data_IF_524900193845
#
_entry.id   IF_524900193845
#
_cell.length_a   1.000
_cell.length_b   1.000
_cell.length_c   1.000
_cell.angle_alpha   90.00
_cell.angle_beta   90.00
_cell.angle_gamma   90.00
#
_symmetry.space_group_name_H-M   'P 1'
#
loop_
_entity.id
_entity.type
_entity.pdbx_description
1 polymer ?
#
# COMPACT_ATOMS: atom_id res chain seq x y z
N UNK A 1 -24.89 -52.30 15.18
CA UNK A 1 -25.05 -51.97 13.67
C UNK A 1 -25.69 -49.97 13.76
N UNK A 2 -27.26 -49.64 14.31
CA UNK A 2 -27.62 -49.07 13.65
C UNK A 2 -26.51 -47.33 14.20
N UNK A 3 -26.17 -47.44 15.43
CA UNK A 3 -25.22 -45.93 15.59
C UNK A 3 -24.23 -45.83 15.30
N UNK A 4 -23.66 -46.53 14.28
CA UNK A 4 -22.47 -46.15 13.35
C UNK A 4 -22.73 -45.71 12.12
N UNK A 5 -23.86 -46.01 11.40
CA UNK A 5 -24.36 -44.82 10.74
C UNK A 5 -25.04 -44.06 10.86
N UNK A 6 -25.11 -43.60 12.23
CA UNK A 6 -25.77 -42.17 12.10
C UNK A 6 -24.78 -41.05 12.31
N UNK A 7 -23.74 -41.89 13.26
CA UNK A 7 -22.40 -40.97 13.20
C UNK A 7 -21.64 -40.85 11.61
N UNK A 8 -21.48 -41.56 11.39
CA UNK A 8 -21.27 -41.28 9.16
C UNK A 8 -21.66 -40.47 9.23
N UNK A 9 -23.11 -40.41 8.84
CA UNK A 9 -24.34 -39.30 8.58
C UNK A 9 -24.14 -38.14 9.07
N UNK A 10 -23.69 -37.94 10.62
CA UNK A 10 -23.64 -36.43 11.23
C UNK A 10 -22.03 -36.09 10.55
N UNK A 11 -21.36 -36.72 10.21
CA UNK A 11 -19.78 -35.91 10.30
C UNK A 11 -19.84 -36.06 8.55
N UNK A 12 -20.56 -36.52 7.44
CA UNK A 12 -21.04 -36.18 6.05
C UNK A 12 -21.48 -34.68 6.20
N UNK A 13 -22.63 -34.69 7.06
CA UNK A 13 -23.00 -33.51 6.52
C UNK A 13 -22.62 -32.06 7.34
N UNK A 14 -21.79 -32.43 8.13
CA UNK A 14 -21.11 -31.58 9.04
C UNK A 14 -20.19 -31.03 7.81
N UNK A 15 -19.08 -32.45 7.10
CA UNK A 15 -18.29 -31.61 6.11
C UNK A 15 -18.80 -31.19 5.16
N UNK A 16 -20.24 -31.75 4.64
CA UNK A 16 -20.75 -30.83 3.62
C UNK A 16 -21.38 -29.31 3.65
N UNK A 17 -21.35 -29.29 5.49
CA UNK A 17 -21.38 -27.76 5.80
C UNK A 17 -20.55 -27.05 5.40
N UNK A 18 -19.38 -27.56 6.14
CA UNK A 18 -18.02 -26.89 6.16
C UNK A 18 -17.80 -26.68 4.97
N UNK A 19 -17.66 -27.69 3.70
CA UNK A 19 -17.55 -27.44 2.35
C UNK A 19 -17.75 -26.48 1.62
N UNK A 20 -19.24 -26.42 1.90
CA UNK A 20 -20.50 -25.13 1.24
C UNK A 20 -20.37 -23.95 1.82
N UNK A 21 -20.07 -23.83 3.08
CA UNK A 21 -19.65 -22.51 4.03
C UNK A 21 -18.65 -22.12 3.45
N UNK A 22 -17.48 -23.01 3.56
CA UNK A 22 -16.08 -21.95 3.66
C UNK A 22 -15.16 -22.40 2.44
N UNK A 23 -15.87 -23.47 1.79
CA UNK A 23 -15.06 -23.94 0.43
C UNK A 23 -15.03 -22.74 -0.12
N UNK A 24 -16.31 -21.92 -0.98
CA UNK A 24 -15.37 -21.07 -1.38
C UNK A 24 -14.66 -19.36 -0.96
N UNK A 25 -14.39 -19.54 0.00
CA UNK A 25 -13.54 -18.55 1.14
C UNK A 25 -12.26 -19.49 0.82
N UNK A 26 -12.11 -20.60 1.13
CA UNK A 26 -11.16 -21.33 0.94
C UNK A 26 -10.14 -21.30 -0.25
N UNK A 27 -11.45 -21.74 -1.64
CA UNK A 27 -10.68 -21.33 -2.76
C UNK A 27 -10.53 -20.06 -3.55
N UNK A 28 -10.95 -19.04 -2.83
CA UNK A 28 -10.85 -17.81 -3.16
C UNK A 28 -9.23 -17.31 -3.04
N UNK A 29 -9.01 -17.61 -1.62
CA UNK A 29 -7.83 -17.66 -0.69
C UNK A 29 -6.91 -18.22 -1.42
N UNK A 30 -7.11 -19.29 -2.00
CA UNK A 30 -6.03 -20.20 -2.67
C UNK A 30 -5.63 -19.45 -4.22
N UNK A 31 -6.80 -19.15 -5.13
CA UNK A 31 -6.54 -18.54 -6.37
C UNK A 31 -5.71 -16.72 -5.87
N UNK A 32 -6.09 -15.92 -4.67
CA UNK A 32 -5.45 -14.63 -4.26
C UNK A 32 -3.89 -15.05 -4.19
N UNK A 33 -3.78 -15.99 -3.53
CA UNK A 33 -2.79 -15.89 -2.90
C UNK A 33 -1.61 -16.80 -3.95
N UNK A 34 -1.89 -16.81 -4.85
CA UNK A 34 -0.84 -17.37 -6.18
C UNK A 34 -0.78 -19.16 -6.06
N UNK A 35 -1.36 -19.59 -5.36
CA UNK A 35 -1.05 -21.25 -4.91
C UNK A 35 -1.25 -21.87 -6.03
N UNK A 36 -0.06 -22.23 -6.59
CA UNK A 36 0.09 -23.28 -7.98
C UNK A 36 -0.15 -21.84 -8.92
N UNK A 37 -0.35 -20.85 -9.23
CA UNK A 37 -0.09 -19.84 -9.90
C UNK A 37 1.44 -20.17 -10.78
N UNK A 38 1.46 -20.00 -12.26
CA UNK A 38 2.46 -19.86 -13.26
C UNK A 38 3.17 -18.39 -12.95
N UNK A 39 4.45 -18.33 -12.79
CA UNK A 39 4.87 -17.20 -12.34
C UNK A 39 5.33 -16.78 -14.36
N UNK A 40 4.97 -15.63 -14.91
CA UNK A 40 4.92 -14.94 -15.68
C UNK A 40 5.61 -13.67 -15.84
N UNK A 41 6.32 -13.50 -17.64
CA UNK A 41 7.33 -12.32 -17.69
C UNK A 41 6.54 -11.68 -18.86
N UNK A 42 6.09 -10.39 -18.67
CA UNK A 42 5.86 -9.12 -19.78
C UNK A 42 7.07 -9.51 -20.24
N UNK A 43 6.56 -9.85 -22.16
CA UNK A 43 7.56 -9.23 -22.79
C UNK A 43 7.71 -8.20 -23.01
N UNK A 44 9.25 -7.55 -23.06
CA UNK A 44 9.59 -6.50 -23.16
C UNK A 44 10.45 -6.83 -24.92
N UNK A 45 9.99 -6.03 -25.62
CA UNK A 45 10.28 -5.76 -27.19
C UNK A 45 11.61 -5.13 -27.42
N UNK A 46 11.81 -4.26 -26.95
CA UNK A 46 13.05 -3.22 -26.95
C UNK A 46 13.14 -2.99 -25.49
N UNK A 47 15.08 -3.23 -25.55
CA UNK A 47 15.11 -2.77 -24.17
C UNK A 47 15.21 -1.31 -23.67
N UNK A 48 15.07 -0.33 -24.60
CA UNK A 48 14.75 1.24 -23.89
C UNK A 48 13.14 1.20 -23.62
N UNK A 49 12.45 0.15 -23.49
CA UNK A 49 11.34 0.25 -23.10
C UNK A 49 11.34 -0.12 -21.92
N UNK A 50 12.00 -0.78 -21.15
CA UNK A 50 12.30 -1.06 -19.47
C UNK A 50 13.55 -0.19 -19.15
N UNK A 51 13.48 0.38 -18.10
CA UNK A 51 14.39 1.22 -17.09
C UNK A 51 14.29 0.46 -15.72
N UNK A 52 15.41 0.54 -14.84
CA UNK A 52 15.37 0.38 -13.29
C UNK A 52 16.05 1.78 -13.09
N UNK A 53 15.01 2.26 -12.47
CA UNK A 53 14.94 3.50 -11.54
C UNK A 53 16.17 3.26 -10.23
N UNK A 54 17.29 4.15 -10.92
CA UNK A 54 18.65 4.31 -9.55
C UNK A 54 17.83 4.95 -8.75
N UNK A 55 18.52 4.57 -7.26
CA UNK A 55 18.20 5.18 -5.91
C UNK A 55 16.73 5.65 -5.35
N UNK A 56 16.49 4.21 -5.65
CA UNK A 56 14.83 3.49 -5.17
C UNK A 56 14.74 2.24 -4.85
N UNK A 57 15.27 2.18 -3.08
CA UNK A 57 15.58 0.72 -2.87
C UNK A 57 13.75 0.62 -2.16
N UNK A 58 13.61 -0.36 -2.12
CA UNK A 58 12.00 -0.86 -1.04
C UNK A 58 10.80 0.11 -0.73
N UNK A 59 11.11 1.16 -2.30
CA UNK A 59 9.51 1.85 -2.11
C UNK A 59 8.33 0.87 -2.65
N UNK A 60 7.40 1.59 -1.25
CA UNK A 60 6.35 0.60 -0.61
C UNK A 60 5.23 1.44 -2.09
N UNK A 61 5.31 2.69 -1.52
CA UNK A 61 3.87 3.31 -2.41
C UNK A 61 4.39 4.83 -3.03
N UNK A 62 3.85 5.09 -4.10
CA UNK A 62 3.98 6.09 -5.42
C UNK A 62 2.94 6.40 -5.62
N UNK A 63 2.97 8.37 -5.90
CA UNK A 63 1.82 8.73 -6.60
C UNK A 63 2.23 9.96 -7.60
N UNK A 64 1.55 10.15 -8.38
CA UNK A 64 1.89 10.78 -9.39
C UNK A 64 0.69 12.28 -9.13
N UNK A 65 1.84 13.46 -9.03
CA UNK A 65 1.57 14.58 -8.50
C UNK A 65 1.22 15.64 -9.88
N UNK A 66 -0.35 15.44 -10.69
CA UNK A 66 -0.20 16.03 -12.01
C UNK A 66 0.06 17.64 -11.83
N UNK A 67 0.19 18.55 -11.41
CA UNK A 67 0.01 19.41 -11.70
C UNK A 67 1.87 19.55 -11.53
N UNK A 68 2.35 19.04 -11.42
CA UNK A 68 4.24 19.10 -11.81
C UNK A 68 5.03 17.88 -12.84
N UNK A 69 3.61 16.86 -12.71
CA UNK A 69 3.95 15.67 -13.47
C UNK A 69 5.23 15.02 -13.15
N UNK A 70 5.16 15.37 -11.69
CA UNK A 70 6.49 14.60 -11.06
C UNK A 70 5.66 13.31 -10.27
N UNK A 71 6.42 11.90 -10.03
CA UNK A 71 6.19 11.02 -8.88
C UNK A 71 6.40 11.27 -7.97
N UNK A 72 5.93 11.04 -6.82
CA UNK A 72 6.48 10.96 -5.20
C UNK A 72 6.18 9.88 -4.58
N UNK A 73 7.59 9.61 -4.05
CA UNK A 73 7.55 7.95 -3.08
C UNK A 73 8.97 8.43 -2.14
N UNK A 74 7.78 7.54 -1.04
CA UNK A 74 9.36 6.79 0.14
C UNK A 74 9.37 5.96 0.33
N UNK A 75 11.57 5.63 0.35
CA UNK A 75 11.91 4.50 0.22
C UNK A 75 13.24 4.47 1.06
N UNK A 76 13.39 3.07 1.23
CA UNK A 76 14.81 2.96 2.06
C UNK A 76 15.93 3.21 1.19
N UNK A 77 16.91 3.42 2.45
CA UNK A 77 18.04 3.85 2.05
C UNK A 77 19.13 2.56 1.45
N UNK A 78 18.39 1.39 2.07
CA UNK A 78 19.00 -0.04 1.62
C UNK A 78 17.89 -1.16 1.59
N UNK A 79 18.69 -2.38 1.17
CA UNK A 79 17.80 -3.04 1.27
C UNK A 79 17.49 -4.21 2.08
N UNK A 80 18.35 -3.80 3.65
CA UNK A 80 18.31 -5.02 4.06
C UNK A 80 18.03 -4.68 5.40
N UNK A 81 17.51 -3.33 5.67
CA UNK A 81 16.91 -3.10 7.38
C UNK A 81 15.39 -3.94 7.67
N UNK A 82 14.85 -3.51 6.43
CA UNK A 82 13.12 -4.44 6.10
C UNK A 82 13.51 -6.12 6.58
N UNK A 83 14.69 -6.91 6.16
CA UNK A 83 14.45 -7.81 6.41
C UNK A 83 14.69 -8.68 7.85
N UNK A 84 14.79 -7.38 8.59
CA UNK A 84 15.27 -7.40 10.03
C UNK A 84 13.99 -6.78 10.84
N UNK A 85 13.42 -5.83 10.34
CA UNK A 85 12.17 -5.02 11.02
C UNK A 85 11.54 -4.35 10.21
N UNK A 86 10.02 -4.67 10.36
CA UNK A 86 9.04 -4.55 9.20
C UNK A 86 7.88 -5.10 9.40
N UNK A 87 7.01 -4.68 10.55
CA UNK A 87 6.08 -4.28 11.44
C UNK A 87 4.95 -4.74 10.49
N UNK A 88 4.57 -4.26 9.25
CA UNK A 88 3.35 -4.86 8.72
C UNK A 88 3.25 -6.06 7.68
N UNK A 89 4.88 -6.42 7.94
CA UNK A 89 4.99 -8.12 7.42
C UNK A 89 5.48 -8.94 8.93
N UNK A 90 5.15 -8.76 9.72
CA UNK A 90 5.39 -9.27 11.08
C UNK A 90 6.21 -9.20 11.51
N UNK A 91 7.70 -9.02 10.87
CA UNK A 91 9.01 -9.01 11.11
C UNK A 91 9.69 -8.07 12.34
N UNK A 92 10.06 -8.52 13.22
CA UNK A 92 10.23 -7.36 14.77
C UNK A 92 11.37 -8.27 14.90
N UNK A 93 12.47 -8.93 13.68
CA UNK A 93 13.71 -9.74 14.41
C UNK A 93 14.64 -8.94 15.12
N UNK A 94 15.21 -7.70 14.40
CA UNK A 94 16.02 -6.83 15.25
C UNK A 94 15.69 -5.46 15.58
N UNK A 95 15.07 -4.84 16.21
CA UNK A 95 14.62 -3.14 16.54
C UNK A 95 16.20 -2.25 16.58
N UNK A 96 16.88 -3.06 16.51
CA UNK A 96 18.58 -1.93 16.79
C UNK A 96 19.06 -1.58 15.36
N UNK A 97 18.34 -2.35 14.21
CA UNK A 97 18.40 -1.68 12.77
C UNK A 97 17.90 -0.49 12.93
N UNK A 98 17.10 -0.43 13.37
CA UNK A 98 16.27 1.10 13.03
C UNK A 98 17.26 1.96 13.44
N UNK A 99 18.04 1.88 14.17
CA UNK A 99 18.78 3.18 14.61
C UNK A 99 19.64 3.34 13.31
N UNK A 100 20.45 2.88 12.07
CA UNK A 100 20.63 3.69 11.11
C UNK A 100 19.76 3.07 9.97
N UNK A 101 18.35 3.38 10.19
CA UNK A 101 17.06 3.29 9.03
C UNK A 101 16.81 4.70 9.06
N UNK A 102 17.56 5.37 8.06
CA UNK A 102 17.14 6.74 7.49
C UNK A 102 15.87 7.17 6.99
N UNK A 103 15.66 6.44 5.92
CA UNK A 103 14.37 6.00 4.73
C UNK A 103 14.48 7.65 3.85
N UNK A 104 13.75 7.80 2.95
CA UNK A 104 14.08 8.85 1.79
C UNK A 104 12.74 9.08 1.34
N UNK A 105 12.65 10.60 0.86
CA UNK A 105 11.73 10.63 0.12
C UNK A 105 12.47 11.12 -0.88
N UNK A 106 11.75 10.68 -2.34
CA UNK A 106 11.94 10.49 -4.09
C UNK A 106 11.07 11.26 -5.12
N UNK A 107 11.55 12.13 -6.03
CA UNK A 107 10.61 12.55 -7.02
C UNK A 107 11.33 12.24 -7.75
N UNK A 108 10.65 11.24 -8.85
CA UNK A 108 10.90 11.03 -10.23
C UNK A 108 10.21 11.51 -11.21
N UNK A 109 11.11 11.61 -12.20
CA UNK A 109 10.59 12.52 -13.23
C UNK A 109 10.13 11.60 -14.79
N UNK A 110 9.02 11.83 -14.86
CA UNK A 110 8.76 10.36 -16.07
C UNK A 110 9.37 10.67 -17.23
N UNK A 111 10.02 12.29 -17.52
CA UNK A 111 10.17 12.06 -18.55
C UNK A 111 11.56 11.75 -19.04
N UNK A 112 12.61 12.19 -17.68
CA UNK A 112 14.17 11.46 -17.76
C UNK A 112 13.99 9.88 -16.94
N UNK A 113 13.31 9.62 -16.52
CA UNK A 113 13.37 8.30 -15.27
C UNK A 113 14.29 8.16 -14.54
N UNK A 114 14.57 9.19 -14.30
CA UNK A 114 15.45 9.16 -12.58
C UNK A 114 14.86 9.72 -11.85
N UNK A 115 15.08 9.38 -10.76
CA UNK A 115 15.14 9.59 -9.12
C UNK A 115 16.53 10.75 -8.32
N UNK A 116 15.32 11.65 -7.88
CA UNK A 116 15.97 12.92 -7.07
C UNK A 116 15.60 12.33 -5.55
N UNK A 117 16.70 12.20 -4.68
CA UNK A 117 16.40 11.50 -3.32
C UNK A 117 16.72 13.28 -2.69
N UNK A 118 15.87 13.14 -1.77
CA UNK A 118 15.43 14.74 -1.35
C UNK A 118 16.25 14.78 0.36
N UNK A 119 16.97 15.75 0.31
CA UNK A 119 17.54 15.44 1.92
C UNK A 119 16.29 16.11 2.54
N UNK A 120 16.49 15.82 3.77
CA UNK A 120 15.47 16.15 5.15
C UNK A 120 15.54 17.22 5.84
N UNK A 121 15.14 18.12 6.26
CA UNK A 121 15.33 19.08 7.14
C UNK A 121 14.58 19.14 8.31
N UNK A 122 15.07 19.16 9.27
CA UNK A 122 14.01 19.50 10.61
C UNK A 122 14.24 17.97 11.82
N UNK A 123 14.58 17.03 10.96
CA UNK A 123 13.89 15.43 11.13
C UNK A 123 15.80 14.22 11.45
N UNK A 124 15.75 14.09 12.19
CA UNK A 124 17.40 13.65 12.70
C UNK A 124 17.01 11.80 13.48
N UNK A 125 15.47 11.38 13.64
CA UNK A 125 14.69 10.71 13.68
C UNK A 125 14.82 9.19 12.86
N UNK A 126 14.98 8.00 13.28
CA UNK A 126 14.84 6.26 12.24
C UNK A 126 13.45 7.28 11.89
N UNK A 127 13.81 6.70 10.19
CA UNK A 127 12.47 6.57 9.23
C UNK A 127 12.74 5.35 8.51
N UNK A 128 11.61 4.54 8.98
CA UNK A 128 11.13 3.16 8.23
C UNK A 128 9.90 3.54 7.38
N UNK A 129 10.37 3.50 5.95
CA UNK A 129 8.66 3.74 5.55
C UNK A 129 7.84 2.80 5.15
N UNK A 130 6.71 3.08 4.58
CA UNK A 130 5.74 2.33 4.22
C UNK A 130 4.74 3.36 2.84
N UNK A 131 3.30 3.53 3.16
CA UNK A 131 2.85 4.07 2.44
C UNK A 131 2.30 5.92 2.64
N UNK A 132 2.44 6.54 1.82
CA UNK A 132 2.23 7.98 1.42
C UNK A 132 1.40 8.78 1.03
N UNK A 133 1.26 9.78 1.11
CA UNK A 133 0.07 10.59 0.71
C UNK A 133 0.82 12.11 0.38
N UNK A 134 0.06 12.93 -1.13
CA UNK A 134 0.86 13.99 -1.09
C UNK A 134 -0.62 14.91 -1.22
N UNK A 135 -0.45 16.34 -0.62
CA UNK A 135 -1.81 17.04 -0.77
C UNK A 135 -0.64 18.39 -1.05
N UNK A 136 -1.92 19.41 -1.82
CA UNK A 136 -1.40 20.73 -2.39
C UNK A 136 -1.17 21.81 -0.91
N UNK A 137 -0.10 22.25 -0.91
CA UNK A 137 -0.30 23.62 0.23
C UNK A 137 -1.67 24.54 -0.64
N UNK A 138 -2.62 24.69 0.73
CA UNK A 138 -3.44 25.53 0.45
C UNK A 138 -3.26 26.92 0.11
N UNK A 139 -2.10 27.37 0.62
CA UNK A 139 -1.36 28.89 0.55
C UNK A 139 -0.89 28.96 -0.83
N UNK A 140 0.03 27.69 -1.00
CA UNK A 140 0.83 27.67 -2.73
C UNK A 140 0.53 26.70 -2.87
N UNK A 141 -0.73 26.17 -3.60
CA UNK A 141 -1.37 25.10 -4.10
C UNK A 141 -0.36 24.37 -5.76
N UNK A 142 0.08 25.51 -6.35
CA UNK A 142 1.15 25.58 -7.16
C UNK A 142 2.40 25.56 -6.87
N UNK A 143 3.10 25.32 -6.29
CA UNK A 143 4.20 25.78 -5.58
C UNK A 143 4.75 24.83 -4.60
N UNK A 144 4.26 24.13 -3.46
CA UNK A 144 4.53 23.29 -2.59
C UNK A 144 3.28 22.43 -2.55
N UNK A 145 3.98 21.16 -1.44
CA UNK A 145 2.75 20.40 -1.17
C UNK A 145 3.28 19.85 0.26
N UNK A 146 2.40 19.26 1.00
CA UNK A 146 2.70 18.43 2.34
C UNK A 146 2.70 16.98 1.92
N UNK A 147 3.54 16.19 2.55
CA UNK A 147 3.88 14.93 2.23
C UNK A 147 3.66 14.22 3.76
N UNK A 148 2.68 13.46 3.89
CA UNK A 148 2.45 12.65 4.64
C UNK A 148 3.17 10.96 4.66
N UNK A 149 3.61 10.90 5.60
CA UNK A 149 4.19 9.27 5.18
C UNK A 149 3.98 8.39 6.52
N UNK A 150 3.88 7.29 6.27
CA UNK A 150 3.58 6.00 7.38
C UNK A 150 5.29 5.71 7.91
N UNK A 151 5.72 6.25 9.31
CA UNK A 151 6.69 5.55 9.94
C UNK A 151 6.74 4.68 10.72
N UNK A 152 7.31 3.18 10.87
CA UNK A 152 7.41 2.41 11.45
C UNK A 152 8.63 2.31 12.33
N UNK A 153 8.63 3.06 13.48
CA UNK A 153 9.77 2.64 14.58
C UNK A 153 9.20 1.72 15.70
N UNK A 154 10.64 1.20 15.93
CA UNK A 154 10.44 0.42 17.40
C UNK A 154 9.75 1.32 18.71
N UNK A 155 9.55 0.92 19.22
CA UNK A 155 8.67 1.49 20.61
C UNK A 155 9.93 1.45 21.76
N UNK A 156 10.61 2.48 21.88
CA UNK A 156 11.64 2.67 23.01
C UNK A 156 11.55 1.82 24.27
N UNK A 157 10.33 1.40 24.59
CA UNK A 157 9.81 0.84 26.07
C UNK A 157 9.94 -0.54 26.12
N UNK A 158 9.94 -1.46 24.78
CA UNK A 158 9.78 -2.89 24.25
C UNK A 158 11.21 -2.99 24.08
N UNK A 159 12.08 -2.06 23.26
CA UNK A 159 13.45 -2.31 22.96
C UNK A 159 14.60 -1.98 24.35
N UNK A 160 14.02 -1.43 25.69
CA UNK A 160 14.78 -1.00 26.81
C UNK A 160 13.94 -2.48 27.90
N UNK A 161 13.09 -3.08 27.38
CA UNK A 161 12.78 -4.21 28.20
C UNK A 161 13.41 -5.23 27.80
N UNK A 162 13.31 -5.34 26.57
CA UNK A 162 13.88 -6.62 25.43
C UNK A 162 15.78 -6.82 26.35
N UNK A 163 16.70 -5.94 26.17
CA UNK A 163 17.85 -5.62 26.51
C UNK A 163 18.07 -5.80 28.23
N UNK A 164 17.38 -5.27 28.88
CA UNK A 164 17.28 -5.64 30.42
C UNK A 164 16.93 -7.17 30.56
N UNK A 165 16.16 -7.53 29.89
CA UNK A 165 15.97 -9.54 29.82
C UNK A 165 14.61 -9.15 30.87
N UNK A 166 14.10 -8.01 31.15
CA UNK A 166 12.44 -8.24 32.05
C UNK A 166 11.20 -8.50 31.08
N UNK A 167 11.45 -9.19 29.64
CA UNK A 167 10.52 -10.10 28.90
C UNK A 167 9.88 -10.85 30.01
N UNK A 168 8.47 -10.06 30.48
CA UNK A 168 8.30 -10.03 31.88
C UNK A 168 7.49 -11.41 31.87
N UNK A 169 7.43 -12.32 32.98
CA UNK A 169 6.72 -13.61 33.49
C UNK A 169 5.03 -13.23 33.50
N UNK A 170 4.76 -12.19 32.79
CA UNK A 170 3.05 -12.04 32.58
C UNK A 170 3.67 -11.38 31.10
N UNK A 171 2.86 -11.84 29.83
CA UNK A 171 2.30 -11.58 28.63
C UNK A 171 2.03 -10.48 28.45
N UNK A 172 0.70 -9.92 29.49
CA UNK A 172 -0.33 -8.82 29.27
C UNK A 172 0.77 -7.22 29.85
N UNK A 173 1.65 -7.55 30.61
CA UNK A 173 2.73 -6.19 30.90
C UNK A 173 4.00 -5.89 29.69
N UNK A 174 3.75 -6.61 28.55
CA UNK A 174 5.17 -6.36 27.38
C UNK A 174 4.50 -4.89 26.61
N UNK A 175 5.27 -3.85 26.60
CA UNK A 175 4.80 -3.07 25.61
C UNK A 175 5.13 -3.58 24.01
N UNK A 176 3.87 -2.86 23.95
CA UNK A 176 4.03 -3.08 21.96
C UNK A 176 5.12 -2.69 21.59
N UNK A 177 5.96 -3.60 20.56
CA UNK A 177 6.88 -3.86 19.82
C UNK A 177 7.06 -2.83 18.77
N UNK A 178 5.99 -1.75 18.22
CA UNK A 178 6.22 -1.44 17.15
C UNK A 178 5.31 0.40 18.07
N UNK A 179 6.18 0.88 17.49
CA UNK A 179 5.17 2.83 17.34
C UNK A 179 4.98 3.43 16.39
N UNK A 180 4.23 2.82 15.90
CA UNK A 180 4.00 3.01 14.11
C UNK A 180 3.33 4.61 14.32
N UNK A 181 3.87 5.58 13.25
CA UNK A 181 3.36 7.10 13.57
C UNK A 181 3.37 7.28 12.17
N UNK A 182 2.90 8.70 11.46
CA UNK A 182 2.93 9.34 10.36
C UNK A 182 3.85 10.63 10.66
N UNK A 183 4.69 10.87 9.54
CA UNK A 183 5.43 11.92 9.45
C UNK A 183 4.88 12.76 8.37
N UNK A 184 4.60 14.12 8.94
CA UNK A 184 3.94 15.26 8.02
C UNK A 184 5.62 16.02 7.30
N UNK A 185 5.58 16.09 6.29
CA UNK A 185 6.55 17.20 5.46
C UNK A 185 5.90 18.17 4.75
N UNK A 186 6.56 19.55 4.78
CA UNK A 186 6.73 20.54 3.73
C UNK A 186 7.51 20.63 2.50
N UNK A 187 6.93 20.30 1.58
CA UNK A 187 8.28 20.46 -0.20
C UNK A 187 7.58 22.07 -0.88
N UNK A 188 8.77 22.46 -1.27
CA UNK A 188 8.78 23.46 -2.02
C UNK A 188 9.07 22.88 -3.10
N UNK A 189 8.41 23.04 -4.66
CA UNK A 189 8.63 22.25 -5.80
C UNK A 189 9.90 22.91 -6.23
N UNK A 190 10.86 22.29 -6.86
CA UNK A 190 11.86 22.91 -7.13
C UNK A 190 13.43 22.34 -5.94
N UNK A 191 13.28 22.08 -4.85
CA UNK A 191 14.02 22.29 -3.71
C UNK A 191 14.61 21.33 -3.50
N UNK A 192 16.07 21.32 -3.01
CA UNK A 192 16.76 20.00 -2.54
C UNK A 192 16.36 19.01 -1.43
N UNK A 193 15.56 19.53 -0.82
CA UNK A 193 15.04 19.07 0.58
C UNK A 193 13.66 19.29 0.82
N UNK A 194 13.24 18.39 1.85
CA UNK A 194 12.10 18.48 2.52
C UNK A 194 12.37 18.96 3.76
N UNK A 195 11.21 19.71 4.17
CA UNK A 195 11.61 20.16 5.78
C UNK A 195 10.06 19.39 6.58
N UNK A 196 10.74 18.70 7.17
CA UNK A 196 9.87 17.79 8.52
C UNK A 196 8.85 19.39 9.43
N UNK A 197 7.76 18.94 9.11
CA UNK A 197 6.59 19.66 10.34
C UNK A 197 6.60 19.36 11.45
N UNK A 198 6.15 17.96 11.24
CA UNK A 198 5.80 17.42 12.84
C UNK A 198 5.42 15.92 12.25
N UNK A 199 5.65 14.89 13.78
CA UNK A 199 5.11 13.55 13.91
C UNK A 199 4.01 13.50 14.32
N UNK A 200 2.62 12.88 13.82
CA UNK A 200 1.51 12.81 13.96
C UNK A 200 1.42 11.45 15.25
N UNK A 201 0.91 11.36 15.69
CA UNK A 201 0.26 9.71 16.54
C UNK A 201 -1.37 9.67 17.40
N UNK A 202 -2.01 8.82 17.19
CA UNK A 202 -3.20 9.08 17.75
C UNK A 202 -3.89 7.03 17.98
N UNK A 203 -4.00 6.86 19.06
CA UNK A 203 -4.48 5.52 19.48
C UNK A 203 -4.77 5.04 18.77
N UNK A 204 -5.99 5.39 17.48
CA UNK A 204 -6.74 4.75 16.73
C UNK A 204 -5.62 4.21 15.46
N UNK A 205 -4.28 4.53 15.74
CA UNK A 205 -3.21 4.56 14.75
C UNK A 205 -2.47 2.92 15.02
N UNK A 206 -3.06 2.10 14.89
CA UNK A 206 -2.41 0.38 15.75
C UNK A 206 -1.66 -0.28 14.80
N UNK A 207 -1.86 -0.04 13.54
CA UNK A 207 -1.42 -1.08 12.36
C UNK A 207 -1.08 -0.51 10.97
N UNK A 208 -0.71 0.95 11.11
CA UNK A 208 -1.18 2.04 9.86
C UNK A 208 -0.34 1.32 8.99
N UNK A 209 -1.06 1.18 7.74
CA UNK A 209 -0.31 0.58 6.36
C UNK A 209 0.08 2.12 5.22
N UNK A 210 -1.50 2.64 4.83
CA UNK A 210 -1.27 3.82 3.95
C UNK A 210 -2.20 4.55 4.59
N UNK A 211 -1.95 6.06 3.32
CA UNK A 211 -2.73 7.23 3.64
C UNK A 211 -3.08 8.24 2.60
N UNK A 212 -4.54 8.63 3.06
CA UNK A 212 -5.42 9.49 2.47
C UNK A 212 -5.11 11.13 2.60
N UNK A 213 -4.78 11.94 1.75
CA UNK A 213 -4.96 13.14 2.13
C UNK A 213 -5.65 13.86 1.45
N UNK A 214 -6.91 14.34 2.34
CA UNK A 214 -7.81 15.65 2.23
C UNK A 214 -7.15 16.71 2.20
N UNK A 215 -6.44 17.40 3.34
CA UNK A 215 -6.10 18.56 3.29
C UNK A 215 -4.88 18.17 4.61
N UNK A 216 -4.02 19.56 4.68
CA UNK A 216 -2.40 19.83 6.11
C UNK A 216 -3.06 18.88 7.21
N UNK A 217 -4.61 18.86 7.31
CA UNK A 217 -5.29 19.01 8.62
C UNK A 217 -5.97 18.26 8.40
N UNK A 218 -6.51 17.43 7.60
CA UNK A 218 -7.10 16.00 8.03
C UNK A 218 -6.67 15.01 6.53
N UNK A 219 -6.22 14.35 6.93
CA UNK A 219 -6.44 12.49 6.31
C UNK A 219 -7.00 11.15 6.88
N UNK A 220 -6.90 9.98 5.76
CA UNK A 220 -7.44 9.14 6.30
C UNK A 220 -6.71 8.28 6.56
N UNK A 221 -6.48 7.02 7.23
CA UNK A 221 -5.19 6.04 7.66
C UNK A 221 -6.31 4.80 7.82
N UNK A 222 -5.06 3.96 6.72
CA UNK A 222 -5.93 2.14 7.18
C UNK A 222 -4.85 1.52 7.94
N UNK A 223 -6.17 1.30 8.92
CA UNK A 223 -5.26 -0.52 9.73
C UNK A 223 -5.07 -1.29 9.30
N UNK A 224 -4.16 -2.26 8.68
CA UNK A 224 -4.33 -3.46 7.80
C UNK A 224 -4.72 -4.51 8.72
N UNK A 225 -4.33 -4.49 9.95
CA UNK A 225 -4.52 -6.00 10.57
C UNK A 225 -5.07 -5.43 12.30
N UNK A 226 -6.24 -6.27 12.96
CA UNK A 226 -5.93 -5.99 14.30
C UNK A 226 -5.14 -6.99 15.41
N UNK A 227 -4.57 -7.88 14.68
CA UNK A 227 -3.56 -8.80 15.25
C UNK A 227 -2.11 -8.04 14.63
N UNK A 228 -1.52 -7.95 15.76
CA UNK A 228 -0.05 -6.82 15.27
C UNK A 228 0.65 -8.43 14.67
N UNK A 229 0.67 -9.69 15.19
CA UNK A 229 1.67 -10.69 15.04
C UNK A 229 1.25 -11.77 15.51
N UNK A 230 1.43 -13.11 14.96
CA UNK A 230 1.53 -14.10 15.63
C UNK A 230 0.24 -15.36 14.89
N UNK A 231 -0.42 -16.02 15.33
CA UNK A 231 -1.19 -16.82 14.64
C UNK A 231 -2.47 -16.91 14.12
N UNK A 232 -3.32 -15.52 15.07
CA UNK A 232 -4.10 -14.95 14.65
C UNK A 232 -4.00 -14.09 13.65
N UNK A 233 -2.99 -13.11 13.54
CA UNK A 233 -2.77 -12.30 12.13
C UNK A 233 -2.74 -12.85 11.53
N UNK A 234 -1.82 -14.26 11.06
CA UNK A 234 -2.04 -15.79 9.98
C UNK A 234 -3.22 -15.90 9.59
N UNK A 235 -4.36 -15.98 10.27
CA UNK A 235 -5.21 -16.56 10.46
C UNK A 235 -6.68 -15.51 9.89
N UNK A 236 -6.35 -14.50 10.24
CA UNK A 236 -6.86 -13.09 10.26
C UNK A 236 -6.87 -13.01 8.18
N UNK A 237 -5.75 -13.25 7.97
CA UNK A 237 -5.09 -13.10 6.67
C UNK A 237 -5.89 -13.82 5.69
N UNK A 238 -6.34 -15.31 6.16
CA UNK A 238 -6.65 -16.30 5.19
C UNK A 238 -8.03 -16.37 5.43
N UNK A 239 -8.86 -15.83 6.25
CA UNK A 239 -10.31 -15.69 6.94
C UNK A 239 -10.61 -14.39 6.60
N UNK A 240 -11.13 -14.44 4.90
CA UNK A 240 -12.18 -13.81 4.44
C UNK A 240 -13.39 -12.67 4.97
N UNK A 241 -13.46 -13.41 6.22
CA UNK A 241 -15.03 -13.00 7.04
C UNK A 241 -14.13 -12.20 8.37
N UNK A 242 -13.18 -12.40 8.34
CA UNK A 242 -11.89 -11.77 9.34
C UNK A 242 -12.09 -10.04 9.28
N UNK A 243 -12.87 -9.15 9.18
CA UNK A 243 -13.44 -7.75 8.79
C UNK A 243 -13.11 -7.27 9.86
N UNK A 244 -11.79 -7.39 10.34
CA UNK A 244 -11.43 -6.28 11.93
C UNK A 244 -10.72 -5.47 11.48
N UNK A 245 -10.27 -5.12 10.15
CA UNK A 245 -9.43 -3.98 9.76
C UNK A 245 -10.25 -2.81 9.67
N UNK A 246 -9.56 -1.09 10.04
CA UNK A 246 -10.24 -0.11 10.19
C UNK A 246 -9.51 0.75 9.06
N UNK A 247 -10.25 1.58 8.67
CA UNK A 247 -9.61 3.00 8.55
C UNK A 247 -9.94 3.92 8.96
N UNK A 248 -9.21 4.80 9.57
CA UNK A 248 -9.53 5.69 10.86
C UNK A 248 -9.56 7.38 10.00
N UNK A 249 -10.30 8.22 10.34
CA UNK A 249 -10.08 9.79 9.99
C UNK A 249 -9.58 10.69 11.13
N UNK A 250 -8.29 10.89 10.87
CA UNK A 250 -7.80 12.33 11.68
C UNK A 250 -7.93 13.55 11.55
N UNK A 251 -8.24 14.12 12.34
CA UNK A 251 -7.82 15.77 12.73
C UNK A 251 -7.13 15.96 12.81
N UNK A 252 -6.16 17.28 12.36
CA UNK A 252 -5.07 17.79 13.38
C UNK A 252 -5.38 19.72 12.87
N UNK A 253 -5.48 19.41 14.02
CA UNK A 253 -5.91 21.20 14.58
C UNK A 253 -4.76 22.30 14.65
N UNK A 254 -3.74 21.78 15.04
CA UNK A 254 -1.94 22.72 15.14
C UNK A 254 -0.96 21.88 14.25
N UNK A 255 -0.69 22.50 12.97
CA UNK A 255 0.39 22.15 12.56
C UNK A 255 1.76 21.98 13.15
N UNK A 256 2.14 22.66 14.15
CA UNK A 256 3.26 23.53 14.37
C UNK A 256 3.74 22.98 15.75
N UNK A 257 2.68 22.16 16.34
CA UNK A 257 2.54 21.22 17.84
C UNK A 257 3.97 20.12 17.63
N UNK A 258 5.53 20.57 18.84
CA UNK A 258 5.88 19.63 18.81
C UNK A 258 5.33 18.09 19.65
N UNK A 259 4.78 18.19 20.40
CA UNK A 259 4.17 16.98 21.12
C UNK A 259 3.21 16.16 19.52
N UNK A 260 3.38 14.71 19.28
CA UNK A 260 2.91 13.87 18.16
C UNK A 260 1.82 13.49 18.64
N UNK A 261 0.71 13.63 19.80
CA UNK A 261 -0.75 13.64 19.89
C UNK A 261 -1.63 14.99 20.49
N UNK A 262 -0.84 16.43 20.52
CA UNK A 262 -1.18 17.42 20.40
C UNK A 262 -2.15 17.70 19.53
N UNK A 263 -3.26 18.45 19.52
CA UNK A 263 -4.02 18.60 18.33
C UNK A 263 -4.52 17.75 17.41
N UNK A 264 -4.18 16.35 17.77
CA UNK A 264 -4.82 14.99 16.90
C UNK A 264 -6.04 14.76 17.24
N UNK A 265 -7.23 14.81 16.23
CA UNK A 265 -8.81 13.88 17.32
C UNK A 265 -8.58 12.60 16.01
N UNK A 266 -9.01 11.79 16.33
CA UNK A 266 -9.95 10.79 15.20
C UNK A 266 -10.66 10.09 15.48
N UNK A 267 -11.16 9.69 14.46
CA UNK A 267 -12.61 8.10 14.46
C UNK A 267 -12.52 7.55 13.16
N UNK A 268 -13.13 6.55 13.38
CA UNK A 268 -13.21 5.43 12.75
C UNK A 268 -14.30 5.97 11.40
N UNK A 269 -13.89 5.70 10.31
CA UNK A 269 -14.46 6.24 8.95
C UNK A 269 -14.76 4.73 8.48
N UNK A 270 -14.14 3.83 8.66
CA UNK A 270 -14.54 2.53 7.55
C UNK A 270 -14.03 1.52 8.60
N UNK A 271 -15.64 0.69 8.70
CA UNK A 271 -15.15 -0.69 9.79
C UNK A 271 -15.86 -2.05 8.52
N UNK A 272 -15.76 -3.27 9.01
CA UNK A 272 -16.40 -3.99 8.65
C UNK A 272 -15.85 -4.81 6.53
N UNK A 273 -14.42 -4.49 6.42
CA UNK A 273 -13.69 -4.91 5.28
C UNK A 273 -12.49 -5.11 5.98
N UNK A 274 -11.88 -6.24 4.84
CA UNK A 274 -10.96 -7.20 5.69
C UNK A 274 -9.37 -7.05 4.98
N UNK A 275 -8.54 -6.93 5.68
CA UNK A 275 -7.04 -6.42 5.57
C UNK A 275 -6.94 -4.73 4.64
N UNK A 276 -7.86 -3.56 5.44
CA UNK A 276 -7.60 -2.44 4.33
C UNK A 276 -6.42 -2.21 4.36
N UNK A 277 -5.50 -2.23 2.75
CA UNK A 277 -4.09 -1.79 3.08
C UNK A 277 -4.35 0.01 2.59
N UNK A 278 -3.71 -0.35 1.15
CA UNK A 278 -3.82 0.80 -0.10
C UNK A 278 -5.01 1.42 0.57
N UNK A 279 -4.61 3.08 0.20
CA UNK A 279 -5.38 3.87 -0.11
C UNK A 279 -5.08 4.78 -1.21
N UNK A 280 -5.97 5.42 -2.13
CA UNK A 280 -5.60 5.55 -3.21
C UNK A 280 -6.81 6.98 -3.48
N UNK A 281 -6.32 7.82 -4.79
CA UNK A 281 -7.41 9.02 -5.11
C UNK A 281 -8.04 8.12 -6.40
N UNK A 282 -9.41 8.27 -6.87
CA UNK A 282 -10.08 7.51 -7.68
C UNK A 282 -10.45 8.76 -8.44
N UNK A 283 -11.12 8.35 -9.42
CA UNK A 283 -11.90 9.13 -10.64
C UNK A 283 -12.11 10.43 -10.50
N UNK A 284 -12.72 11.04 -9.55
CA UNK A 284 -13.29 11.91 -9.02
C UNK A 284 -12.57 12.37 -7.54
N UNK A 285 -13.02 13.85 -7.32
CA UNK A 285 -12.12 14.56 -5.84
C UNK A 285 -12.91 13.98 -4.92
N UNK A 286 -14.24 13.13 -5.00
CA UNK A 286 -14.79 12.93 -3.70
C UNK A 286 -14.78 11.30 -3.67
N UNK A 287 -13.98 10.27 -4.58
CA UNK A 287 -13.36 9.08 -4.45
C UNK A 287 -12.05 8.67 -3.90
N UNK A 288 -12.51 7.56 -2.70
CA UNK A 288 -11.17 7.04 -2.01
C UNK A 288 -10.91 5.86 -2.71
N UNK A 289 -10.22 5.03 -2.34
CA UNK A 289 -10.09 3.86 -3.28
C UNK A 289 -9.21 2.85 -1.90
N UNK A 290 -10.03 1.84 -1.30
CA UNK A 290 -9.67 0.62 -0.14
C UNK A 290 -9.33 -0.14 -0.45
N UNK A 291 -7.95 -1.00 -0.55
CA UNK A 291 -7.89 -2.38 -0.53
C UNK A 291 -8.16 -3.64 0.25
N UNK A 292 -9.04 -3.95 0.00
CA UNK A 292 -8.41 -5.47 1.06
C UNK A 292 -7.38 -6.44 0.50
N UNK A 293 -6.34 -6.23 0.41
CA UNK A 293 -4.85 -6.33 0.13
C UNK A 293 -5.27 -8.25 -0.05
N UNK A 294 -5.43 -8.75 0.54
CA UNK A 294 -4.93 -10.26 1.08
C UNK A 294 -6.67 -11.14 0.21
N UNK A 295 -7.78 -10.33 0.26
CA UNK A 295 -9.00 -10.49 -0.54
C UNK A 295 -9.14 -10.52 -1.89
N UNK A 296 -8.28 -9.59 -2.17
CA UNK A 296 -8.03 -9.13 -3.81
C UNK A 296 -9.32 -8.56 -4.23
N UNK A 297 -9.99 -7.59 -3.40
CA UNK A 297 -10.72 -6.44 -3.93
C UNK A 297 -10.31 -5.17 -3.56
N UNK A 298 -10.47 -4.09 -4.59
CA UNK A 298 -10.74 -2.36 -3.95
C UNK A 298 -11.43 -2.16 -4.51
N UNK A 299 -12.40 -1.64 -2.82
CA UNK A 299 -13.25 -0.52 -2.86
C UNK A 299 -13.31 0.61 -3.27
N UNK A 300 -14.47 0.70 -4.12
CA UNK A 300 -14.62 2.91 -4.24
C UNK A 300 -15.41 3.00 -3.37
N UNK A 301 -14.81 3.78 -2.68
CA UNK A 301 -15.69 4.85 -1.55
C UNK A 301 -15.94 6.19 -2.42
N UNK A 302 -16.79 7.19 -1.23
CA UNK A 302 -17.18 8.42 -1.50
C UNK A 302 -16.80 9.01 -0.17
N UNK A 303 -16.11 10.01 -0.46
CA UNK A 303 -15.86 10.92 1.07
C UNK A 303 -17.13 11.78 1.34
N UNK A 304 -17.33 11.79 2.69
CA UNK A 304 -18.20 12.41 3.04
C UNK A 304 -18.66 13.80 2.63
N UNK A 305 -19.45 14.52 2.25
CA UNK A 305 -19.72 15.90 1.73
C UNK A 305 -19.48 17.08 2.97
N UNK A 306 -19.49 16.41 4.34
CA UNK A 306 -18.92 17.23 5.45
C UNK A 306 -18.13 16.73 6.16
N UNK A 307 -16.93 17.17 6.25
CA UNK A 307 -16.03 16.91 6.99
C UNK A 307 -15.80 16.70 8.37
N UNK A 308 -16.99 16.92 9.04
CA UNK A 308 -17.36 16.57 10.58
C UNK A 308 -17.96 15.42 10.48
N UNK A 309 -18.85 14.77 9.29
CA UNK A 309 -19.22 13.35 9.61
C UNK A 309 -17.68 12.71 8.68
N UNK A 310 -17.26 11.77 9.42
CA UNK A 310 -15.82 10.89 8.73
C UNK A 310 -16.44 9.70 8.16
N UNK A 311 -17.13 9.27 7.63
CA UNK A 311 -17.92 8.13 7.33
C UNK A 311 -17.88 8.14 5.60
N UNK A 312 -16.87 7.04 5.38
CA UNK A 312 -16.62 6.60 3.79
C UNK A 312 -17.94 5.55 3.97
N UNK A 313 -18.32 6.08 2.47
CA UNK A 313 -19.30 5.08 1.77
C UNK A 313 -18.65 4.23 0.72
N UNK A 314 -18.94 3.19 1.06
CA UNK A 314 -18.63 2.53 -0.22
C UNK A 314 -19.64 2.19 -1.37
N UNK A 315 -19.36 2.20 -2.27
CA UNK A 315 -20.45 2.41 -3.34
C UNK A 315 -20.15 1.58 -3.96
N UNK A 316 -18.96 0.64 -4.85
CA UNK A 316 -18.58 -0.33 -5.44
C UNK A 316 -17.33 -1.17 -5.72
N UNK A 317 -17.27 -2.77 -5.80
CA UNK A 317 -16.30 -2.99 -5.16
C UNK A 317 -15.48 -3.70 -6.83
N UNK A 318 -14.20 -3.93 -7.25
CA UNK A 318 -13.54 -4.06 -7.80
C UNK A 318 -12.65 -5.68 -7.40
N UNK A 319 -12.72 -6.68 -7.91
CA UNK A 319 -12.15 -7.70 -7.43
C UNK A 319 -11.34 -8.61 -8.94
N UNK A 320 -9.99 -8.98 -8.04
CA UNK A 320 -9.66 -9.50 -9.42
C UNK A 320 -8.17 -10.70 -8.66
N UNK A 321 -8.05 -11.76 -9.49
CA UNK A 321 -7.64 -12.98 -8.70
C UNK A 321 -6.34 -13.16 -7.88
N UNK A 322 -5.80 -12.21 -7.60
CA UNK A 322 -4.37 -11.45 -6.89
C UNK A 322 -5.14 -10.58 -5.73
N UNK A 323 -3.94 -10.82 -4.93
CA UNK A 323 -3.45 -9.60 -3.89
C UNK A 323 -3.55 -8.03 -4.37
N UNK A 324 -4.03 -7.25 -3.50
CA UNK A 324 -4.29 -6.02 -4.49
C UNK A 324 -3.62 -5.04 -2.96
N UNK A 325 -1.77 -4.66 -3.63
CA UNK A 325 -1.82 -3.36 -2.39
C UNK A 325 -2.34 -2.52 -2.79
N UNK A 326 -1.43 -0.87 -3.22
CA UNK A 326 -1.96 0.03 -3.22
C UNK A 326 -2.74 0.33 -4.47
N UNK A 327 -3.77 0.66 -4.95
CA UNK A 327 -4.82 0.56 -5.88
C UNK A 327 -4.21 2.13 -6.42
N UNK A 328 -3.92 2.51 -7.45
CA UNK A 328 -3.94 4.18 -8.12
C UNK A 328 -5.17 3.74 -9.78
N UNK A 329 -5.55 5.22 -9.43
CA UNK A 329 -6.63 5.63 -10.71
C UNK A 329 -5.59 6.68 -11.75
N UNK A 330 -5.53 6.01 -13.13
CA UNK A 330 -5.15 6.47 -14.32
C UNK A 330 -6.57 7.36 -14.90
N UNK A 331 -6.42 8.80 -15.24
CA UNK A 331 -6.95 9.70 -16.30
C UNK A 331 -5.53 9.87 -17.57
N UNK A 332 -6.72 9.10 -18.76
CA UNK A 332 -6.30 9.55 -19.71
C UNK A 332 -5.80 11.08 -20.52
N UNK A 333 -4.96 11.36 -20.59
CA UNK A 333 -4.90 13.05 -20.97
C UNK A 333 -5.37 13.25 -22.23
N UNK A 334 -5.44 12.25 -23.36
CA UNK A 334 -5.18 12.02 -24.36
C UNK A 334 -7.04 11.31 -25.01
N UNK A 335 -7.96 11.41 -24.10
CA UNK A 335 -9.20 10.52 -23.84
C UNK A 335 -10.15 11.33 -25.13
N UNK A 336 -10.49 10.57 -26.07
CA UNK A 336 -11.82 11.29 -27.14
C UNK A 336 -12.67 10.35 -27.12
N UNK A 337 -14.23 11.08 -26.98
CA UNK A 337 -15.51 10.15 -26.97
C UNK A 337 -15.31 9.10 -27.97
N UNK A 338 -15.84 7.97 -27.37
CA UNK A 338 -15.74 6.89 -27.26
C UNK A 338 -14.07 6.09 -27.61
N UNK A 339 -13.08 6.84 -27.32
CA UNK A 339 -11.50 6.16 -26.87
C UNK A 339 -11.07 6.81 -26.02
N UNK A 340 -11.71 6.78 -24.02
CA UNK A 340 -10.92 6.63 -23.21
C UNK A 340 -10.37 5.51 -23.05
N UNK A 341 -8.82 5.93 -22.35
CA UNK A 341 -8.62 5.19 -21.48
C UNK A 341 -7.91 5.14 -20.34
N UNK A 342 -8.99 5.74 -19.32
CA UNK A 342 -8.89 5.99 -18.23
C UNK A 342 -9.03 4.09 -17.17
N UNK A 343 -8.35 4.08 -16.33
CA UNK A 343 -8.51 2.75 -15.39
C UNK A 343 -7.95 3.01 -13.81
N UNK A 344 -8.41 1.79 -13.67
CA UNK A 344 -7.45 1.69 -12.53
C UNK A 344 -6.30 0.89 -12.40
N UNK A 345 -5.34 0.89 -11.71
CA UNK A 345 -4.07 -0.17 -11.64
C UNK A 345 -4.13 -0.70 -10.52
N UNK A 346 -4.21 -1.85 -10.37
CA UNK A 346 -4.14 -2.86 -9.02
C UNK A 346 -2.49 -3.69 -8.91
N UNK A 347 -1.80 -3.41 -8.52
CA UNK A 347 -0.31 -3.93 -8.06
C UNK A 347 -0.58 -4.99 -7.58
N UNK A 348 -0.07 -5.97 -7.57
CA UNK A 348 -0.51 -7.23 -6.67
C UNK A 348 0.79 -8.64 -6.88
N UNK A 349 0.30 -9.58 -5.94
CA UNK A 349 1.76 -10.52 -6.51
C UNK A 349 1.15 -11.94 -7.05
N UNK A 350 2.05 -12.53 -7.63
CA UNK A 350 1.72 -13.73 -8.44
C UNK A 350 1.87 -15.18 -6.94
N UNK A 351 2.78 -14.94 -6.29
CA UNK A 351 2.78 -15.85 -5.32
C UNK A 351 3.01 -15.31 -3.81
N UNK A 352 1.82 -14.37 -3.53
CA UNK A 352 1.77 -13.63 -2.18
C UNK A 352 2.07 -14.59 -0.99
N UNK A 353 1.17 -16.14 -1.40
CA UNK A 353 1.91 -17.14 -0.21
C UNK A 353 3.55 -17.45 0.34
N UNK A 354 4.34 -16.63 -0.58
CA UNK A 354 5.72 -17.06 -0.20
C UNK A 354 6.28 -15.93 0.49
N UNK A 355 5.43 -15.06 0.89
CA UNK A 355 6.29 -13.62 1.41
C UNK A 355 6.79 -13.72 2.97
N UNK A 356 5.69 -14.67 3.67
CA UNK A 356 6.18 -14.84 5.05
C UNK A 356 7.46 -15.43 4.93
N UNK A 357 7.64 -16.34 4.31
CA UNK A 357 9.19 -16.92 4.32
C UNK A 357 9.88 -15.88 3.84
N UNK A 358 9.72 -15.35 2.69
CA UNK A 358 10.81 -14.50 1.99
C UNK A 358 11.29 -13.19 2.54
N UNK A 359 10.26 -12.87 3.40
CA UNK A 359 10.71 -11.34 3.88
C UNK A 359 12.03 -11.57 5.11
N UNK A 360 12.87 -12.26 5.50
CA UNK A 360 13.63 -12.61 6.15
C UNK A 360 14.97 -12.56 4.94
N UNK A 361 14.62 -13.01 3.41
CA UNK A 361 15.80 -12.69 2.74
C UNK A 361 15.86 -11.68 1.55
N UNK A 362 16.60 -10.77 2.06
CA UNK A 362 16.59 -9.72 0.38
C UNK A 362 16.75 -10.13 -0.42
N UNK A 363 17.84 -11.50 -0.51
CA UNK A 363 17.78 -11.87 -1.82
C UNK A 363 17.01 -13.05 -2.78
N UNK A 364 16.23 -12.88 -1.58
CA UNK A 364 14.36 -13.85 -2.30
C UNK A 364 13.95 -13.39 -3.82
N UNK A 365 12.98 -13.95 -4.39
CA UNK A 365 12.49 -13.54 -5.52
C UNK A 365 10.63 -13.63 -5.16
N UNK A 366 10.13 -12.71 -5.50
CA UNK A 366 8.64 -12.68 -5.17
C UNK A 366 7.85 -12.14 -6.85
N UNK A 367 7.49 -12.76 -7.50
CA UNK A 367 6.84 -12.53 -8.53
C UNK A 367 5.91 -11.36 -8.29
N UNK A 368 5.42 -10.85 -9.95
CA UNK A 368 4.90 -9.46 -9.66
C UNK A 368 3.63 -9.50 -10.55
N UNK A 369 2.42 -9.01 -10.56
CA UNK A 369 1.57 -8.48 -11.04
C UNK A 369 0.72 -6.95 -10.87
N UNK A 370 0.26 -6.50 -12.05
CA UNK A 370 -0.34 -5.43 -12.34
C UNK A 370 -1.55 -5.48 -13.12
N UNK A 371 -2.84 -5.29 -12.44
CA UNK A 371 -3.89 -5.68 -13.60
C UNK A 371 -4.52 -4.45 -13.98
N UNK A 372 -4.74 -3.58 -14.95
CA UNK A 372 -5.29 -3.21 -15.23
C UNK A 372 -6.59 -3.12 -15.56
N UNK A 373 -8.07 -2.01 -14.42
CA UNK A 373 -9.05 -2.38 -14.72
C UNK A 373 -10.25 -1.18 -15.26
N UNK A 374 -11.35 -1.80 -15.89
CA UNK A 374 -11.87 -1.02 -16.57
C UNK A 374 -13.33 -1.06 -16.98
N UNK A 375 -14.37 0.06 -16.58
CA UNK A 375 -15.66 -0.01 -16.60
C UNK A 375 -16.26 -0.46 -18.13
N UNK A 376 -16.71 -1.36 -18.81
CA UNK A 376 -17.26 -1.58 -19.94
C UNK A 376 -18.48 -0.16 -19.93
N UNK A 377 -18.36 0.69 -21.17
CA UNK A 377 -19.50 1.55 -20.93
C UNK A 377 -20.46 1.24 -21.46
N UNK A 378 -20.76 0.17 -22.38
CA UNK A 378 -22.08 -0.36 -22.98
C UNK A 378 -22.75 -1.53 -21.71
N UNK A 379 -22.06 -2.65 -21.34
CA UNK A 379 -22.45 -3.50 -20.26
C UNK A 379 -22.55 -2.96 -19.01
N UNK A 380 -21.85 -2.27 -18.35
CA UNK A 380 -21.36 -1.78 -16.89
C UNK A 380 -20.14 -2.51 -16.17
N UNK A 381 -20.28 -3.36 -16.91
CA UNK A 381 -19.30 -4.88 -16.12
C UNK A 381 -17.49 -4.06 -16.32
N UNK A 382 -17.04 -4.94 -15.25
CA UNK A 382 -15.34 -4.49 -15.27
C UNK A 382 -14.66 -5.33 -15.86
N UNK A 383 -14.32 -5.31 -16.37
CA UNK A 383 -12.73 -5.76 -17.55
C UNK A 383 -11.61 -5.56 -17.03
N UNK A 384 -10.81 -6.42 -16.55
CA UNK A 384 -9.82 -6.77 -16.21
C UNK A 384 -8.72 -7.16 -17.03
N UNK A 385 -7.35 -6.56 -17.21
CA UNK A 385 -6.10 -6.99 -18.53
C UNK A 385 -4.79 -7.04 -17.10
N UNK A 386 -4.24 -8.04 -17.18
CA UNK A 386 -3.36 -7.79 -16.67
C UNK A 386 -2.17 -7.12 -17.54
N UNK A 387 -1.38 -5.86 -17.39
CA UNK A 387 -0.76 -5.62 -18.27
C UNK A 387 0.65 -5.33 -17.80
N UNK A 388 1.20 -5.87 -17.10
CA UNK A 388 2.31 -6.21 -16.50
C UNK A 388 2.58 -7.27 -15.52
N UNK A 389 3.44 -8.21 -15.84
CA UNK A 389 4.11 -8.97 -14.65
C UNK A 389 5.33 -9.67 -14.76
N UNK A 390 6.05 -10.35 -13.52
CA UNK A 390 7.50 -10.30 -13.79
C UNK A 390 7.58 -11.06 -12.55
N UNK A 391 8.77 -12.60 -13.19
CA UNK A 391 8.62 -13.24 -11.96
C UNK A 391 9.76 -13.06 -11.07
N UNK A 392 9.81 -12.05 -10.42
CA UNK A 392 10.67 -11.42 -9.34
C UNK A 392 11.89 -10.54 -9.56
N UNK A 393 12.74 -11.46 -10.87
CA UNK A 393 13.96 -10.91 -11.28
C UNK A 393 14.50 -9.56 -11.91
N UNK A 394 13.12 -8.91 -12.45
CA UNK A 394 12.99 -7.77 -13.03
C UNK A 394 12.91 -6.76 -11.88
N UNK A 395 11.73 -6.80 -10.98
CA UNK A 395 11.36 -6.43 -9.98
C UNK A 395 10.82 -7.47 -8.96
N UNK A 396 11.44 -7.16 -7.42
CA UNK A 396 11.08 -8.36 -6.10
C UNK A 396 10.12 -7.35 -5.47
N UNK A 397 8.55 -8.41 -5.33
CA UNK A 397 7.51 -7.80 -5.33
C UNK A 397 7.02 -6.20 -5.83
N UNK A 398 5.74 -6.10 -5.76
CA UNK A 398 5.14 -5.07 -5.88
C UNK A 398 3.75 -4.60 -4.93
N UNK A 399 4.02 -3.38 -4.74
CA UNK A 399 3.04 -2.71 -3.67
C UNK A 399 2.07 -1.41 -4.30
N UNK A 400 2.89 -0.74 -5.03
CA UNK A 400 2.27 0.18 -5.90
C UNK A 400 2.96 0.37 -7.21
N UNK A 401 1.80 0.87 -8.13
CA UNK A 401 1.89 0.95 -9.69
C UNK A 401 1.14 2.26 -10.38
N UNK A 402 1.56 3.19 -10.93
CA UNK A 402 1.35 4.40 -11.18
C UNK A 402 1.53 4.66 -12.71
N UNK A 403 0.37 4.89 -13.81
CA UNK A 403 0.95 4.95 -15.56
C UNK A 403 1.21 6.41 -15.09
N UNK A 404 2.21 6.63 -16.30
CA UNK A 404 2.18 8.38 -17.12
C UNK A 404 2.01 7.95 -18.61
N UNK A 405 0.79 8.23 -19.29
CA UNK A 405 0.88 8.44 -20.90
C UNK A 405 1.88 9.05 -21.54
N UNK A 406 2.36 8.70 -22.72
CA UNK A 406 2.52 9.06 -23.49
C UNK A 406 1.98 9.81 -24.84
N UNK A 407 2.99 11.03 -25.09
CA UNK A 407 2.12 11.92 -25.82
C UNK A 407 1.86 10.92 -26.88
N UNK A 408 1.03 10.33 -27.76
CA UNK A 408 0.60 10.13 -29.59
C UNK A 408 1.10 10.92 -29.85
N UNK A 409 1.25 11.92 -30.28
CA UNK A 409 2.20 12.83 -31.42
C UNK A 409 3.55 12.51 -31.41
N UNK A 410 3.87 11.83 -30.25
CA UNK A 410 5.49 11.98 -29.85
C UNK A 410 5.52 10.43 -30.11
N UNK A 411 4.86 9.47 -30.50
CA UNK A 411 4.92 8.01 -30.20
C UNK A 411 4.17 7.33 -31.44
N UNK A 412 4.15 7.80 -32.63
CA UNK A 412 3.54 7.66 -33.64
C UNK A 412 2.65 6.96 -33.77
N UNK A 413 1.37 7.89 -33.49
CA UNK A 413 0.04 8.01 -32.64
C UNK A 413 -0.25 7.12 -31.81
N UNK A 414 0.71 5.96 -31.49
CA UNK A 414 0.10 4.87 -30.27
C UNK A 414 -0.30 5.68 -29.04
N UNK A 415 -1.39 5.12 -28.42
CA UNK A 415 -2.08 4.93 -26.92
C UNK A 415 -1.07 4.19 -26.21
N UNK A 416 0.02 4.59 -25.47
CA UNK A 416 0.92 4.13 -24.67
C UNK A 416 1.18 4.88 -23.71
N UNK A 417 1.89 4.01 -22.35
CA UNK A 417 2.33 4.40 -21.23
C UNK A 417 3.59 4.43 -20.54
N UNK A 418 4.15 5.21 -19.78
CA UNK A 418 4.85 4.35 -18.89
C UNK A 418 4.21 4.14 -17.38
N UNK A 419 4.39 2.69 -17.31
CA UNK A 419 3.84 1.93 -16.26
C UNK A 419 5.13 2.30 -14.88
N UNK A 420 5.14 2.74 -14.23
CA UNK A 420 6.17 2.45 -12.97
C UNK A 420 5.68 1.87 -11.78
N UNK A 421 6.12 1.22 -11.07
CA UNK A 421 6.36 -0.14 -10.68
C UNK A 421 7.11 -0.17 -9.38
N UNK A 422 6.61 -0.16 -8.25
CA UNK A 422 7.58 0.20 -6.85
C UNK A 422 7.06 -1.38 -6.11
N UNK A 423 8.02 -1.46 -5.12
CA UNK A 423 8.03 -2.89 -4.25
C UNK A 423 8.33 -2.79 -2.94
N UNK A 424 7.84 -3.06 -2.18
CA UNK A 424 8.06 -3.09 -0.38
C UNK A 424 9.46 -3.77 0.15
N UNK A 425 9.90 -4.91 -1.17
CA UNK A 425 11.43 -5.28 -0.63
C UNK A 425 12.09 -5.36 -2.21
N UNK A 426 11.71 -4.38 -3.13
CA UNK A 426 12.52 -4.38 -4.33
C UNK A 426 13.94 -3.76 -4.44
N UNK A 427 14.89 -4.31 -4.76
CA UNK A 427 15.98 -3.19 -4.92
C UNK A 427 15.40 -1.59 -5.52
N UNK A 428 15.14 -1.84 -6.95
CA UNK A 428 14.49 -0.63 -7.17
C UNK A 428 13.11 -0.40 -7.88
N UNK A 429 12.69 0.64 -7.96
CA UNK A 429 11.53 0.57 -8.64
C UNK A 429 11.40 0.57 -10.53
N UNK A 430 10.96 0.17 -10.61
CA UNK A 430 11.24 -0.03 -12.42
C UNK A 430 9.87 1.33 -13.18
N UNK A 431 10.02 1.57 -14.43
CA UNK A 431 9.58 2.05 -15.45
C UNK A 431 8.99 0.86 -16.84
N UNK A 432 7.99 0.97 -17.38
CA UNK A 432 7.87 -0.20 -18.45
C UNK A 432 7.02 0.47 -19.42
N UNK A 433 7.30 -0.06 -20.76
CA UNK A 433 6.62 0.70 -21.67
C UNK A 433 5.07 0.27 -21.62
N UNK A 434 3.82 0.49 -21.40
CA UNK A 434 2.75 -0.53 -21.90
C UNK A 434 2.05 0.01 -22.84
N UNK A 435 0.84 -0.82 -23.27
CA UNK A 435 -0.11 -0.70 -24.23
C UNK A 435 -1.59 -0.22 -23.53
N UNK A 436 -1.83 0.67 -24.00
CA UNK A 436 -3.42 1.46 -23.43
C UNK A 436 -4.59 0.61 -23.60
#
# INVERSE_FOLDING_TARGET
MAGTNFRATLVALLAVFIATTYGPDAFRAFKTLGVRRHLENTVIANAADFVKIEDTAQCEDVHFHETSGLLFTACEDTVVPRSKWFPPLANFADPGVVGNAQGSIHIIDPKTLKSKRLGIQGYDGPFVTHGIDIVADPKEPKDAIYIFAVNHVPNPEYVLAAKVGKASQNAESIPEKSHSRIELFHYVLGDSSVKHVRTISHPLIQTPNDIYAVSPSSIFVTNDHFYREGHMRALEDVLFRAKWSTTVHLQISDLTATDATAGVTGRVAVENLHNNNGLGHGRAADEILIASCVSGTMHIGKLPADPTTANITIVEDVTVDTIVDNPTYFSDPYAKPGDDRSGYLLPGLSHAINIGHNIFDHEAVDGTMVYFVQKDPKTGAWNERLIFADDGHRIRSVSASVLVAIDPAENGGKRQGWLFVTGFVSSNMIAVKVDL
#
